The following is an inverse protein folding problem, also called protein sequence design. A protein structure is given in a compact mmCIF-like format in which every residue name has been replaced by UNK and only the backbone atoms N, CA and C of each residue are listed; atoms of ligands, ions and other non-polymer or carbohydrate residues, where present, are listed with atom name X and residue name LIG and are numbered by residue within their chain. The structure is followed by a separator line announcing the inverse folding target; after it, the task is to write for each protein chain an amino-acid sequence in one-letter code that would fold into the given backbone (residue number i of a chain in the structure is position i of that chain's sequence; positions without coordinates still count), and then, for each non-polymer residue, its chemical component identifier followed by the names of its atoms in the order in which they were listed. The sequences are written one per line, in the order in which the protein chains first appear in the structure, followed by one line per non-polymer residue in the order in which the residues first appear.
data_IF_172736093116
#
_entry.id   IF_172736093116
#
_cell.length_a   1.000
_cell.length_b   1.000
_cell.length_c   1.000
_cell.angle_alpha   90.00
_cell.angle_beta   90.00
_cell.angle_gamma   90.00
#
_symmetry.space_group_name_H-M   'P 1'
#
loop_
_entity.id
_entity.type
_entity.pdbx_description
1 polymer ?
#
# COMPACT_ATOMS: atom_id res chain seq x y z
N UNK A 1 111.78 -4.32 48.03
CA UNK A 1 112.00 -4.36 49.24
C UNK A 1 111.08 -2.99 49.46
N UNK A 2 110.50 -2.32 50.89
CA UNK A 2 109.72 -1.65 51.21
C UNK A 2 108.88 -1.75 52.27
N UNK A 3 108.44 -1.11 53.22
CA UNK A 3 107.62 -1.13 54.11
C UNK A 3 106.81 0.58 54.62
N UNK A 4 105.46 0.38 55.16
CA UNK A 4 105.37 0.15 56.25
C UNK A 4 103.80 0.31 56.42
N UNK A 5 103.31 -0.44 56.88
CA UNK A 5 101.89 -1.45 57.82
C UNK A 5 101.84 0.10 58.76
N UNK A 6 100.30 0.22 58.66
CA UNK A 6 100.01 0.90 60.12
C UNK A 6 98.34 0.93 60.06
N UNK A 7 98.04 1.57 61.21
CA UNK A 7 96.38 1.21 61.33
C UNK A 7 95.86 2.43 61.71
N UNK A 8 94.63 2.09 61.21
CA UNK A 8 93.25 2.67 61.75
C UNK A 8 92.25 3.39 63.07
N UNK A 9 91.74 4.12 62.83
CA UNK A 9 90.58 4.65 64.04
C UNK A 9 89.78 5.46 63.47
N UNK A 10 88.11 4.67 64.46
CA UNK A 10 87.12 4.98 64.11
C UNK A 10 86.50 6.12 64.56
N UNK A 11 85.66 6.55 64.48
CA UNK A 11 84.38 7.77 64.56
C UNK A 11 82.72 7.92 64.36
N UNK A 12 81.90 7.77 65.68
CA UNK A 12 80.61 7.38 64.67
C UNK A 12 80.68 8.92 65.26
N UNK A 13 79.30 9.16 64.81
CA UNK A 13 77.90 9.95 65.37
C UNK A 13 76.77 10.28 64.38
N UNK A 14 75.50 10.86 64.73
CA UNK A 14 74.23 10.05 64.59
C UNK A 14 73.32 11.32 64.67
N UNK A 15 72.70 11.93 63.64
CA UNK A 15 71.60 12.90 63.53
C UNK A 15 70.87 12.31 62.91
N UNK A 16 69.31 12.24 62.98
CA UNK A 16 68.02 12.65 62.88
C UNK A 16 66.89 12.82 61.57
N UNK A 17 66.17 12.81 61.58
CA UNK A 17 64.46 13.13 60.97
C UNK A 17 64.38 13.10 59.44
N UNK A 18 63.50 11.82 59.08
CA UNK A 18 62.26 12.27 58.21
C UNK A 18 62.10 13.14 57.06
N UNK A 19 61.01 12.81 56.30
CA UNK A 19 60.42 11.53 55.93
C UNK A 19 60.22 11.12 54.27
N UNK A 20 60.28 10.33 53.61
CA UNK A 20 60.13 10.23 52.24
C UNK A 20 59.30 11.12 51.50
N UNK A 21 59.52 12.23 51.11
CA UNK A 21 58.92 13.25 49.85
C UNK A 21 57.60 12.40 49.11
N UNK A 22 56.46 12.16 48.87
CA UNK A 22 55.82 11.74 48.32
C UNK A 22 55.76 12.59 46.32
N UNK A 23 56.21 11.86 45.97
CA UNK A 23 56.50 12.53 44.51
C UNK A 23 54.85 12.98 43.83
N UNK A 24 55.27 14.18 43.43
CA UNK A 24 53.86 14.98 43.08
C UNK A 24 53.68 13.88 41.99
N UNK A 25 52.04 13.30 42.06
CA UNK A 25 51.12 12.64 40.49
C UNK A 25 51.27 13.97 39.39
N UNK A 26 52.34 13.34 38.44
CA UNK A 26 52.08 14.68 37.28
C UNK A 26 50.48 14.68 37.08
N UNK A 27 49.58 16.06 36.93
CA UNK A 27 47.90 16.47 36.82
C UNK A 27 47.74 15.78 35.29
N UNK A 28 48.73 15.17 34.03
CA UNK A 28 48.38 15.17 32.66
C UNK A 28 47.59 13.72 32.58
N UNK A 29 47.46 12.67 33.67
CA UNK A 29 46.77 11.51 33.93
C UNK A 29 45.61 11.69 34.20
N UNK A 30 45.26 12.46 35.23
CA UNK A 30 43.69 12.97 35.58
C UNK A 30 42.91 13.66 34.64
N UNK A 31 43.47 14.28 33.82
CA UNK A 31 43.34 14.70 32.37
C UNK A 31 42.79 14.19 31.03
N UNK A 32 43.90 13.10 30.93
CA UNK A 32 43.85 12.50 29.54
C UNK A 32 42.73 11.03 30.43
N UNK A 33 42.18 11.09 31.42
CA UNK A 33 41.10 9.96 32.02
C UNK A 33 40.15 10.57 32.03
N UNK A 34 39.81 11.88 32.41
CA UNK A 34 38.34 12.52 32.56
C UNK A 34 38.15 12.75 30.49
N UNK A 35 38.75 13.19 29.48
CA UNK A 35 38.88 13.26 28.54
C UNK A 35 38.41 11.43 27.49
N UNK A 36 39.08 10.83 28.68
CA UNK A 36 38.74 9.15 27.77
C UNK A 36 37.53 8.72 27.98
N UNK A 37 37.07 9.34 29.54
CA UNK A 37 35.16 8.92 29.65
C UNK A 37 34.74 10.45 28.65
N UNK A 38 34.68 11.49 28.50
CA UNK A 38 33.96 12.50 27.87
C UNK A 38 33.96 11.56 26.27
N UNK A 39 34.96 11.56 25.29
CA UNK A 39 35.20 10.90 24.41
C UNK A 39 34.09 9.07 24.31
N UNK A 40 34.06 8.30 25.57
CA UNK A 40 33.24 7.24 25.54
C UNK A 40 31.66 7.99 25.42
N UNK A 41 31.24 8.78 26.61
CA UNK A 41 30.17 9.13 26.66
C UNK A 41 29.38 9.77 25.40
N UNK A 42 30.49 10.59 24.47
CA UNK A 42 29.71 11.03 23.03
C UNK A 42 29.70 9.50 22.29
N UNK A 43 30.64 8.83 22.34
CA UNK A 43 30.38 8.17 21.48
C UNK A 43 28.90 6.90 21.84
N UNK A 44 28.78 7.10 22.89
CA UNK A 44 27.59 6.35 23.38
C UNK A 44 26.07 7.09 22.49
N UNK A 45 26.10 7.98 23.12
CA UNK A 45 25.25 9.11 22.28
C UNK A 45 25.32 9.36 20.87
N UNK A 46 26.32 9.29 20.16
CA UNK A 46 26.07 9.01 18.59
C UNK A 46 25.98 8.01 18.23
N UNK A 47 25.76 6.76 18.59
CA UNK A 47 25.34 5.64 17.89
C UNK A 47 23.97 5.05 19.10
N UNK A 48 23.47 5.54 19.67
CA UNK A 48 21.90 5.76 20.74
C UNK A 48 21.33 6.69 19.53
N UNK A 49 21.65 7.90 18.81
CA UNK A 49 21.16 8.90 18.17
C UNK A 49 21.00 8.30 16.88
N UNK A 50 21.91 7.23 16.37
CA UNK A 50 22.11 6.65 14.82
C UNK A 50 20.90 5.54 15.18
N UNK A 51 20.83 4.94 16.21
CA UNK A 51 19.90 3.52 16.54
C UNK A 51 18.59 4.32 16.46
N UNK A 52 18.31 5.15 16.82
CA UNK A 52 16.82 6.23 17.06
C UNK A 52 16.63 6.63 15.70
N UNK A 53 17.46 7.10 15.09
CA UNK A 53 17.56 7.77 13.94
C UNK A 53 16.96 6.99 12.74
N UNK A 54 17.97 5.63 12.79
CA UNK A 54 17.30 4.27 12.06
C UNK A 54 15.65 3.89 11.91
N UNK A 55 15.35 3.97 13.45
CA UNK A 55 13.99 3.63 13.80
C UNK A 55 13.23 4.50 13.48
N UNK A 56 13.53 5.22 13.48
CA UNK A 56 12.33 7.06 12.56
C UNK A 56 12.86 6.66 10.90
N UNK A 57 13.48 6.53 10.63
CA UNK A 57 13.92 6.51 9.02
C UNK A 57 12.94 5.09 8.32
N UNK A 58 12.51 4.18 9.46
CA UNK A 58 12.51 2.59 8.70
C UNK A 58 11.05 2.87 8.70
N UNK A 59 10.13 3.09 10.71
CA UNK A 59 8.97 3.97 10.44
C UNK A 59 8.14 4.75 9.38
N UNK A 60 8.96 6.05 9.13
CA UNK A 60 8.73 6.90 7.83
C UNK A 60 8.42 6.73 6.70
N UNK A 61 9.96 5.29 6.60
CA UNK A 61 9.26 4.41 4.73
C UNK A 61 8.31 3.56 5.16
N UNK A 62 7.82 3.13 6.07
CA UNK A 62 7.06 2.18 6.18
C UNK A 62 5.30 2.97 5.90
N UNK A 63 5.22 4.55 6.72
CA UNK A 63 4.48 5.05 6.36
C UNK A 63 4.17 5.66 5.10
N UNK A 64 5.31 5.77 4.48
CA UNK A 64 5.10 6.20 3.18
C UNK A 64 4.73 5.21 2.36
N UNK A 65 5.26 4.09 2.31
CA UNK A 65 4.69 2.43 1.64
C UNK A 65 3.06 2.82 1.61
N UNK A 66 2.53 2.71 2.88
CA UNK A 66 1.10 2.60 3.66
C UNK A 66 0.73 3.91 2.30
N UNK A 67 0.98 4.91 2.24
CA UNK A 67 0.40 6.17 1.57
C UNK A 67 0.53 6.19 0.52
N UNK A 68 1.17 5.32 -0.21
CA UNK A 68 1.50 5.24 -1.42
C UNK A 68 0.69 3.90 -2.05
N UNK A 69 0.92 3.22 -1.43
CA UNK A 69 -0.42 2.28 -1.75
C UNK A 69 -2.05 2.84 -1.59
N UNK A 70 -2.41 3.45 -0.59
CA UNK A 70 -3.77 3.83 -0.69
C UNK A 70 -3.51 5.26 -1.34
N UNK A 71 -2.85 5.83 -1.65
CA UNK A 71 -3.30 6.97 -2.94
C UNK A 71 -3.36 6.19 -4.47
N UNK A 72 -2.61 4.82 -4.42
CA UNK A 72 -2.99 4.15 -6.02
C UNK A 72 -4.03 3.35 -5.77
N UNK A 73 -4.72 3.36 -4.63
CA UNK A 73 -6.25 2.45 -4.56
C UNK A 73 -7.36 3.56 -4.57
N UNK A 74 -7.06 4.85 -4.16
CA UNK A 74 -8.22 5.85 -4.43
C UNK A 74 -8.15 6.48 -5.92
N UNK A 75 -6.75 6.46 -6.43
CA UNK A 75 -6.42 6.54 -7.83
C UNK A 75 -7.67 5.82 -8.93
N UNK A 76 -7.49 4.46 -8.76
CA UNK A 76 -8.15 3.41 -9.28
C UNK A 76 -9.90 4.03 -8.98
N UNK A 77 -9.89 4.15 -7.85
CA UNK A 77 -11.42 4.82 -7.32
C UNK A 77 -11.90 5.52 -8.19
N UNK A 78 -11.34 6.63 -8.09
CA UNK A 78 -11.32 7.78 -9.00
C UNK A 78 -12.02 7.63 -10.77
N UNK A 79 -10.81 6.73 -11.31
CA UNK A 79 -10.72 6.30 -12.82
C UNK A 79 -11.92 5.80 -12.79
N UNK A 80 -12.48 4.49 -12.02
CA UNK A 80 -13.81 4.11 -12.43
C UNK A 80 -14.93 4.86 -12.02
N UNK A 81 -15.33 5.83 -11.31
CA UNK A 81 -15.99 6.52 -10.75
C UNK A 81 -16.08 7.71 -12.28
N UNK A 82 -15.12 8.10 -12.80
CA UNK A 82 -15.20 8.99 -13.59
C UNK A 82 -15.32 8.25 -14.93
N UNK A 83 -15.00 6.99 -14.78
CA UNK A 83 -15.69 6.32 -16.22
C UNK A 83 -17.30 6.06 -16.03
N UNK A 84 -17.46 5.44 -15.04
CA UNK A 84 -19.12 5.25 -14.59
C UNK A 84 -20.02 6.83 -15.05
N UNK A 85 -19.29 7.90 -14.86
CA UNK A 85 -19.81 8.99 -14.90
C UNK A 85 -19.77 9.24 -16.48
N UNK A 86 -18.86 9.11 -17.14
CA UNK A 86 -18.82 9.24 -18.61
C UNK A 86 -19.98 8.29 -19.59
N UNK A 87 -19.80 7.07 -18.77
CA UNK A 87 -20.91 6.13 -19.42
C UNK A 87 -22.62 6.53 -19.15
N UNK A 88 -22.45 6.89 -17.68
CA UNK A 88 -24.17 7.04 -17.53
C UNK A 88 -24.86 8.16 -18.74
N UNK A 89 -23.50 9.65 -18.82
CA UNK A 89 -23.82 10.78 -19.52
C UNK A 89 -23.64 10.71 -20.70
N UNK A 90 -22.93 9.81 -21.32
CA UNK A 90 -22.79 9.81 -22.74
C UNK A 90 -23.01 8.53 -23.44
N UNK A 91 -23.48 7.16 -22.71
CA UNK A 91 -24.11 6.07 -23.62
C UNK A 91 -25.61 7.07 -24.33
N UNK A 92 -25.38 7.20 -25.83
CA UNK A 92 -26.67 7.31 -26.28
C UNK A 92 -27.77 6.38 -26.21
N UNK A 93 -29.04 6.64 -25.76
CA UNK A 93 -30.05 5.59 -25.64
C UNK A 93 -30.69 4.45 -27.25
N UNK A 94 -30.06 4.13 -27.26
CA UNK A 94 -31.23 3.03 -28.25
C UNK A 94 -32.67 3.76 -28.40
N UNK A 95 -33.30 4.25 -29.34
CA UNK A 95 -34.75 4.60 -29.47
C UNK A 95 -35.65 3.61 -29.72
N UNK A 96 -36.76 3.52 -29.03
CA UNK A 96 -37.37 2.46 -29.30
C UNK A 96 -38.08 2.04 -30.96
N UNK A 97 -37.78 3.23 -31.85
CA UNK A 97 -38.36 3.05 -33.12
C UNK A 97 -37.61 2.05 -33.62
N UNK A 98 -36.17 2.08 -33.48
CA UNK A 98 -35.12 1.02 -34.11
C UNK A 98 -35.71 -0.05 -34.20
N UNK A 99 -36.12 -0.58 -33.12
CA UNK A 99 -36.77 -2.20 -33.08
C UNK A 99 -37.90 -2.24 -34.09
N UNK A 100 -38.62 -0.76 -33.57
CA UNK A 100 -39.78 -1.18 -35.19
C UNK A 100 -39.59 -1.33 -36.51
N UNK A 101 -38.18 -0.13 -37.21
CA UNK A 101 -37.73 -0.35 -38.26
C UNK A 101 -37.03 -1.11 -39.19
N UNK A 102 -36.47 -2.34 -37.63
CA UNK A 102 -36.63 -3.82 -37.77
C UNK A 102 -37.44 -4.82 -37.90
N UNK A 103 -38.50 -4.05 -37.82
CA UNK A 103 -39.72 -5.49 -37.99
C UNK A 103 -40.48 -5.68 -36.33
N UNK A 104 -39.64 -5.71 -35.41
CA UNK A 104 -39.65 -6.53 -34.25
C UNK A 104 -41.07 -5.51 -34.18
N UNK A 105 -41.92 -6.67 -32.91
CA UNK A 105 -43.12 -6.04 -32.15
C UNK A 105 -42.63 -4.61 -30.87
N UNK A 106 -44.06 -4.44 -30.49
CA UNK A 106 -44.38 -3.59 -29.12
C UNK A 106 -43.24 -4.06 -27.74
N UNK A 107 -43.92 -5.34 -27.57
CA UNK A 107 -43.43 -5.93 -26.55
C UNK A 107 -41.94 -6.85 -26.77
N UNK A 108 -41.65 -6.83 -27.86
CA UNK A 108 -39.78 -6.84 -28.05
C UNK A 108 -39.36 -5.60 -27.92
N UNK A 109 -39.26 -4.60 -27.96
CA UNK A 109 -39.26 -3.12 -27.93
C UNK A 109 -39.33 -2.66 -26.57
N UNK A 110 -40.09 -3.75 -25.55
CA UNK A 110 -40.00 -3.27 -24.49
C UNK A 110 -38.94 -4.29 -23.43
N UNK A 111 -38.80 -5.06 -24.14
CA UNK A 111 -38.29 -6.45 -23.47
C UNK A 111 -36.39 -5.49 -23.60
N UNK A 112 -36.42 -5.15 -24.76
CA UNK A 112 -34.85 -4.22 -24.98
C UNK A 112 -35.20 -3.30 -24.26
N UNK A 113 -35.94 -2.39 -23.93
CA UNK A 113 -35.66 -1.41 -22.99
C UNK A 113 -35.09 -1.88 -21.54
N UNK A 114 -35.93 -3.03 -20.99
CA UNK A 114 -35.57 -3.81 -19.96
C UNK A 114 -33.96 -4.37 -20.12
N UNK A 115 -33.68 -5.11 -20.87
CA UNK A 115 -32.48 -5.40 -20.92
C UNK A 115 -31.37 -4.40 -21.30
N UNK A 116 -31.75 -3.14 -21.55
CA UNK A 116 -30.44 -1.84 -21.52
C UNK A 116 -30.50 -1.71 -20.42
N UNK A 117 -32.13 -1.10 -19.60
CA UNK A 117 -31.71 -0.48 -18.15
C UNK A 117 -30.93 -1.37 -17.56
N UNK A 118 -31.44 -2.72 -17.36
CA UNK A 118 -30.52 -3.61 -16.46
C UNK A 118 -29.46 -3.77 -16.76
N UNK A 119 -28.51 -4.12 -18.01
CA UNK A 119 -27.23 -3.50 -18.44
C UNK A 119 -26.67 -2.02 -17.67
N UNK A 120 -26.87 -1.24 -17.90
CA UNK A 120 -26.88 0.32 -16.92
C UNK A 120 -26.41 0.19 -16.06
N UNK A 121 -27.59 -0.54 -15.14
CA UNK A 121 -27.49 -0.60 -13.63
C UNK A 121 -26.63 -1.70 -13.08
N UNK A 122 -26.03 -3.10 -13.71
CA UNK A 122 -25.45 -3.41 -13.72
C UNK A 122 -23.85 -3.14 -14.13
N UNK A 123 -23.79 -1.97 -14.83
CA UNK A 123 -22.29 -1.58 -15.45
C UNK A 123 -22.22 -0.48 -13.95
N UNK A 124 -23.28 0.10 -13.57
CA UNK A 124 -23.05 1.18 -12.67
C UNK A 124 -22.27 0.68 -11.27
N UNK A 125 -23.12 -0.38 -10.98
CA UNK A 125 -22.70 -1.09 -9.82
C UNK A 125 -21.18 -1.96 -9.50
N UNK A 126 -20.93 -2.39 -10.70
CA UNK A 126 -19.81 -3.11 -11.16
C UNK A 126 -18.75 -1.87 -11.06
N UNK A 127 -18.86 -0.67 -11.71
CA UNK A 127 -18.15 0.38 -12.08
C UNK A 127 -17.35 1.59 -10.64
N UNK A 128 -19.04 0.77 -9.86
CA UNK A 128 -18.98 1.69 -8.32
C UNK A 128 -18.90 0.80 -7.21
N UNK A 129 -18.27 -0.29 -7.27
CA UNK A 129 -18.43 -1.23 -6.79
C UNK A 129 -19.74 -1.53 -5.23
N UNK A 130 -20.63 -1.01 -5.74
CA UNK A 130 -21.65 -1.49 -5.44
C UNK A 130 -22.53 -2.64 -5.44
N UNK A 131 -22.15 -3.44 -6.02
CA UNK A 131 -22.77 -4.98 -6.10
C UNK A 131 -23.17 -5.43 -4.70
N UNK A 132 -24.06 -5.35 -4.28
CA UNK A 132 -24.94 -6.18 -3.40
C UNK A 132 -25.25 -7.82 -3.29
N UNK A 133 -25.54 -8.04 -4.67
CA UNK A 133 -25.88 -8.93 -5.06
C UNK A 133 -24.60 -10.21 -5.55
N UNK A 134 -24.21 -10.81 -5.21
CA UNK A 134 -22.60 -12.15 -5.53
C UNK A 134 -23.19 -12.39 -6.88
N UNK A 135 -24.83 -12.17 -7.59
CA UNK A 135 -25.00 -12.21 -9.61
C UNK A 135 -25.37 -11.62 -10.24
N UNK A 136 -25.03 -10.86 -11.54
CA UNK A 136 -25.36 -10.14 -11.99
C UNK A 136 -26.10 -10.85 -13.02
N UNK A 137 -27.17 -10.75 -13.51
CA UNK A 137 -28.41 -11.29 -13.91
C UNK A 137 -28.41 -10.15 -15.63
N UNK A 138 -28.64 -10.68 -16.60
CA UNK A 138 -28.56 -9.69 -18.03
C UNK A 138 -29.39 -10.72 -18.87
N UNK A 139 -31.12 -10.59 -18.19
CA UNK A 139 -31.90 -11.65 -18.78
C UNK A 139 -32.55 -10.74 -19.66
N UNK A 140 -33.57 -11.51 -20.69
CA UNK A 140 -34.30 -10.47 -21.92
C UNK A 140 -35.29 -11.99 -21.96
N UNK A 141 -36.37 -11.73 -21.12
CA UNK A 141 -37.61 -12.33 -20.80
C UNK A 141 -38.96 -12.67 -21.49
N UNK A 142 -38.73 -12.83 -22.65
CA UNK A 142 -39.78 -12.27 -24.22
C UNK A 142 -40.23 -14.01 -24.56
N UNK A 143 -41.67 -13.99 -24.79
CA UNK A 143 -41.78 -15.64 -24.83
C UNK A 143 -43.07 -15.25 -26.10
N UNK A 144 -42.96 -16.31 -26.79
CA UNK A 144 -44.23 -16.76 -28.43
C UNK A 144 -45.59 -17.01 -27.62
N UNK A 145 -46.69 -17.15 -28.54
CA UNK A 145 -47.86 -17.83 -27.92
C UNK A 145 -47.81 -19.12 -27.31
N UNK A 146 -46.92 -19.57 -27.69
CA UNK A 146 -46.60 -21.27 -27.20
C UNK A 146 -45.97 -21.44 -26.29
N UNK A 147 -45.45 -20.22 -25.34
CA UNK A 147 -44.30 -20.25 -24.44
C UNK A 147 -43.47 -20.26 -24.15
N UNK A 148 -42.55 -20.23 -25.83
CA UNK A 148 -41.63 -20.86 -26.20
C UNK A 148 -40.42 -19.57 -25.87
N UNK A 149 -39.32 -19.49 -25.42
CA UNK A 149 -39.13 -18.55 -25.63
C UNK A 149 -37.92 -17.61 -26.15
N UNK A 150 -38.12 -16.04 -26.55
CA UNK A 150 -37.72 -15.88 -27.45
C UNK A 150 -36.16 -15.21 -27.67
N UNK A 151 -35.10 -15.38 -28.17
CA UNK A 151 -34.35 -14.41 -28.18
C UNK A 151 -34.18 -13.06 -28.41
N UNK A 152 -33.15 -12.40 -27.57
CA UNK A 152 -32.90 -11.05 -28.42
C UNK A 152 -31.96 -11.78 -29.49
N UNK A 153 -32.39 -10.77 -30.46
CA UNK A 153 -31.95 -10.86 -31.77
C UNK A 153 -30.23 -10.19 -31.70
N UNK A 154 -28.99 -10.69 -32.29
CA UNK A 154 -27.73 -9.43 -32.41
C UNK A 154 -28.14 -8.37 -33.08
N UNK A 155 -27.80 -7.29 -32.51
CA UNK A 155 -27.81 -5.92 -33.12
C UNK A 155 -25.93 -4.98 -32.53
N UNK A 156 -25.67 -4.47 -33.72
CA UNK A 156 -24.41 -4.16 -33.64
C UNK A 156 -25.15 -2.89 -32.26
N UNK A 157 -25.86 -1.84 -31.91
CA UNK A 157 -26.00 -0.78 -31.42
C UNK A 157 -26.03 -1.41 -29.56
N UNK A 158 -25.91 -2.50 -29.37
CA UNK A 158 -25.86 -3.26 -27.88
C UNK A 158 -24.07 -3.66 -28.00
N UNK A 159 -23.47 -3.50 -28.98
CA UNK A 159 -21.87 -3.11 -28.52
C UNK A 159 -21.26 -2.46 -27.69
N UNK A 160 -21.51 -1.23 -28.12
CA UNK A 160 -20.91 -0.06 -26.56
C UNK A 160 -21.76 -0.68 -25.16
N UNK A 161 -22.61 -1.49 -25.08
CA UNK A 161 -23.19 -2.15 -23.65
C UNK A 161 -22.23 -3.20 -23.63
N UNK A 162 -22.13 -3.99 -24.25
CA UNK A 162 -21.30 -5.17 -24.21
C UNK A 162 -19.67 -4.86 -23.53
N UNK A 163 -19.12 -4.05 -24.78
CA UNK A 163 -17.77 -3.30 -24.18
C UNK A 163 -17.71 -3.04 -22.86
N UNK A 164 -19.06 -1.94 -22.35
CA UNK A 164 -18.70 -1.21 -21.06
C UNK A 164 -18.95 -2.12 -20.09
N UNK A 165 -19.72 -3.14 -20.12
CA UNK A 165 -19.97 -4.50 -19.30
C UNK A 165 -18.89 -4.92 -19.28
N UNK A 166 -18.53 -5.49 -20.14
CA UNK A 166 -16.64 -6.03 -19.70
C UNK A 166 -15.52 -5.61 -19.43
N UNK A 167 -15.65 -4.05 -18.99
CA UNK A 167 -14.73 -3.06 -18.72
C UNK A 167 -15.46 -2.96 -17.27
N UNK A 168 -16.43 -2.93 -16.82
CA UNK A 168 -16.64 -2.74 -15.76
C UNK A 168 -16.53 -3.84 -14.90
N UNK A 169 -16.48 -5.40 -15.47
CA UNK A 169 -16.36 -7.09 -14.65
C UNK A 169 -14.97 -6.83 -14.68
N UNK A 170 -14.03 -6.64 -15.56
CA UNK A 170 -12.64 -6.41 -15.52
C UNK A 170 -12.37 -5.42 -14.13
N UNK A 171 -12.72 -4.15 -14.16
CA UNK A 171 -12.49 -3.15 -12.62
C UNK A 171 -13.24 -3.68 -11.91
N UNK A 172 -13.88 -4.60 -11.23
CA UNK A 172 -14.63 -4.84 -9.98
C UNK A 172 -13.55 -5.67 -9.68
N UNK A 173 -13.32 -6.85 -10.50
CA UNK A 173 -12.12 -8.11 -10.16
C UNK A 173 -10.83 -7.51 -9.60
N UNK A 174 -10.81 -6.60 -10.71
CA UNK A 174 -8.67 -5.97 -10.41
C UNK A 174 -9.34 -5.06 -8.77
N UNK A 175 -10.65 -4.65 -8.05
CA UNK A 175 -10.90 -4.38 -7.20
C UNK A 175 -10.97 -5.36 -5.75
N UNK A 176 -11.32 -6.22 -6.38
CA UNK A 176 -11.84 -7.77 -5.23
C UNK A 176 -11.22 -8.36 -5.29
N UNK A 177 -9.95 -8.26 -5.74
CA UNK A 177 -8.82 -9.19 -6.12
C UNK A 177 -8.39 -9.96 -4.44
N UNK A 178 -9.18 -9.99 -3.32
CA UNK A 178 -8.66 -10.00 -2.36
C UNK A 178 -9.40 -11.45 -1.41
N UNK A 179 -10.29 -11.62 -2.84
CA UNK A 179 -11.10 -13.17 -2.69
C UNK A 179 -12.71 -13.47 -2.81
N UNK A 180 -13.35 -12.24 -3.26
CA UNK A 180 -14.33 -12.30 -3.23
C UNK A 180 -14.82 -12.72 -4.79
N UNK A 181 -15.76 -13.71 -5.12
CA UNK A 181 -16.34 -14.15 -6.70
C UNK A 181 -17.40 -13.69 -7.09
N UNK A 182 -17.61 -12.73 -8.15
CA UNK A 182 -19.12 -13.05 -9.17
C UNK A 182 -19.60 -14.07 -9.87
N UNK A 183 -20.76 -14.28 -9.23
CA UNK A 183 -20.87 -16.17 -9.92
C UNK A 183 -22.25 -15.35 -11.49
N UNK A 184 -22.01 -15.30 -12.40
CA UNK A 184 -22.75 -15.04 -13.53
C UNK A 184 -23.77 -16.23 -13.60
N UNK A 185 -24.97 -15.97 -13.70
CA UNK A 185 -25.94 -17.08 -13.90
C UNK A 185 -26.61 -16.64 -15.33
N UNK A 186 -26.23 -17.98 -16.00
CA UNK A 186 -27.17 -17.79 -17.52
C UNK A 186 -27.93 -19.51 -17.12
N UNK A 187 -29.28 -18.43 -16.68
CA UNK A 187 -29.75 -20.07 -17.45
C UNK A 187 -29.59 -20.74 -18.71
N UNK A 188 -29.33 -21.61 -18.94
CA UNK A 188 -29.28 -22.72 -20.38
C UNK A 188 -30.71 -23.04 -20.51
N UNK A 189 -30.52 -22.76 -22.02
CA UNK A 189 -31.59 -22.90 -22.81
C UNK A 189 -32.59 -24.84 -22.90
#
# INVERSE_FOLDING_TARGET
MDETRKRARTGNEEVASAPATKAPQSPQSTDATAAATKIAEQQAELEALKESHSIVVNELGAKVDALQAENKSRKREIEGLTSALQWAYGVERIPRRHWFEQGHSEEYADEMENLLDGMKQNIKDLRTGTITSKSIDIDFDLQDEDGSLISADHDESLMPYWKELAAGLRHWSEYHANGDCLSSRNQPN
#
